data_IF_141076216809
#
_entry.id   IF_141076216809
#
_cell.length_a   1.000
_cell.length_b   1.000
_cell.length_c   1.000
_cell.angle_alpha   90.00
_cell.angle_beta   90.00
_cell.angle_gamma   90.00
#
_symmetry.space_group_name_H-M   'P 1'
#
loop_
_entity.id
_entity.type
_entity.pdbx_description
1 polymer ?
#
# COMPACT_ATOMS: atom_id res chain seq x y z
N UNK A 1 -48.27 -16.05 -37.57
CA UNK A 1 -48.51 -17.04 -38.84
C UNK A 1 -46.88 -18.17 -39.32
N UNK A 2 -47.45 -19.79 -38.74
CA UNK A 2 -46.41 -20.45 -39.26
C UNK A 2 -44.83 -20.79 -39.19
N UNK A 3 -44.02 -21.56 -38.85
CA UNK A 3 -44.53 -23.26 -38.09
C UNK A 3 -42.89 -23.59 -37.72
N UNK A 4 -42.87 -24.43 -36.26
CA UNK A 4 -42.67 -25.52 -36.20
C UNK A 4 -41.67 -26.64 -37.20
N UNK A 5 -40.62 -27.02 -36.39
CA UNK A 5 -40.69 -27.98 -35.48
C UNK A 5 -39.46 -28.37 -35.17
N UNK A 6 -38.64 -29.35 -34.05
CA UNK A 6 -39.48 -30.25 -33.12
C UNK A 6 -38.06 -30.97 -32.62
N UNK A 7 -37.63 -31.71 -31.60
CA UNK A 7 -37.69 -33.32 -30.82
C UNK A 7 -36.24 -33.66 -31.21
N UNK A 8 -35.36 -34.17 -30.89
CA UNK A 8 -35.63 -34.77 -29.50
C UNK A 8 -34.17 -35.59 -28.87
N UNK A 9 -33.85 -35.64 -27.61
CA UNK A 9 -33.13 -37.21 -26.80
C UNK A 9 -32.34 -37.82 -27.30
N UNK A 10 -31.06 -38.14 -26.41
CA UNK A 10 -30.76 -39.15 -26.41
C UNK A 10 -29.79 -39.58 -25.42
N UNK A 11 -29.97 -40.11 -24.11
CA UNK A 11 -30.05 -40.65 -22.85
C UNK A 11 -28.80 -42.12 -23.28
N UNK A 12 -27.78 -42.10 -22.50
CA UNK A 12 -27.11 -43.41 -21.81
C UNK A 12 -26.07 -43.62 -20.80
N UNK A 13 -26.10 -42.84 -19.13
CA UNK A 13 -26.63 -44.42 -18.48
C UNK A 13 -25.23 -45.04 -18.22
N UNK A 14 -25.00 -45.41 -16.87
CA UNK A 14 -24.03 -46.27 -15.81
C UNK A 14 -22.81 -46.96 -16.33
N UNK A 15 -22.25 -47.09 -15.25
CA UNK A 15 -21.79 -48.28 -14.46
C UNK A 15 -20.49 -47.82 -13.07
N UNK A 16 -21.15 -47.32 -11.66
CA UNK A 16 -21.11 -48.58 -10.84
C UNK A 16 -20.18 -49.32 -10.30
N UNK A 17 -19.39 -48.96 -9.18
CA UNK A 17 -18.78 -50.14 -8.11
C UNK A 17 -17.68 -49.18 -6.98
N UNK A 18 -18.16 -49.57 -6.48
CA UNK A 18 -18.46 -49.98 -4.72
C UNK A 18 -17.77 -50.62 -3.53
N UNK A 19 -17.92 -50.13 -2.63
CA UNK A 19 -17.77 -50.47 -0.85
C UNK A 19 -16.16 -50.03 -0.62
N UNK A 20 -15.94 -50.62 0.63
CA UNK A 20 -16.56 -50.68 1.77
C UNK A 20 -15.30 -49.92 2.93
N UNK A 21 -16.59 -49.44 4.22
CA UNK A 21 -15.38 -49.48 5.34
C UNK A 21 -15.51 -50.87 5.83
N UNK A 22 -15.18 -50.92 7.77
CA UNK A 22 -14.10 -50.33 8.33
C UNK A 22 -13.68 -51.22 9.89
N UNK A 23 -12.89 -50.42 10.61
CA UNK A 23 -12.37 -50.90 12.10
C UNK A 23 -11.35 -52.19 12.46
N UNK A 24 -10.36 -51.74 12.78
CA UNK A 24 -10.07 -51.91 14.00
C UNK A 24 -8.67 -51.87 14.51
N UNK A 25 -8.79 -51.36 15.62
CA UNK A 25 -7.23 -51.13 16.38
C UNK A 25 -7.11 -52.50 17.07
N UNK A 26 -6.24 -52.80 18.12
CA UNK A 26 -5.04 -52.41 19.09
C UNK A 26 -3.58 -52.62 19.37
N UNK A 27 -3.27 -51.75 19.52
CA UNK A 27 -2.23 -51.86 21.03
C UNK A 27 -0.60 -52.66 20.76
N UNK A 28 0.85 -52.02 20.93
CA UNK A 28 1.31 -52.16 21.58
C UNK A 28 3.26 -52.46 21.57
N UNK A 29 3.07 -50.90 22.71
CA UNK A 29 5.05 -50.85 22.86
C UNK A 29 5.98 -51.53 22.19
N UNK A 30 7.20 -50.68 22.14
CA UNK A 30 8.39 -50.72 23.29
C UNK A 30 9.39 -49.42 22.71
N UNK A 31 9.93 -48.92 23.81
CA UNK A 31 10.47 -48.70 24.34
C UNK A 31 11.97 -48.06 23.84
N UNK A 32 12.13 -46.47 24.09
CA UNK A 32 13.38 -45.98 23.28
C UNK A 32 13.60 -44.65 23.80
N UNK A 33 14.48 -44.18 24.87
CA UNK A 33 14.79 -43.17 25.48
C UNK A 33 15.25 -42.62 24.69
N UNK A 34 15.77 -41.04 24.21
CA UNK A 34 16.90 -40.29 24.09
C UNK A 34 16.56 -38.66 24.31
N UNK A 35 17.05 -38.04 25.29
CA UNK A 35 16.80 -36.93 25.49
C UNK A 35 18.04 -35.72 24.44
N UNK A 36 17.42 -34.83 23.58
CA UNK A 36 18.00 -34.06 23.47
C UNK A 36 17.39 -32.58 23.22
N UNK A 37 17.04 -31.63 24.31
CA UNK A 37 16.64 -30.35 24.38
C UNK A 37 16.37 -29.72 22.76
N UNK A 38 15.15 -28.87 23.00
CA UNK A 38 14.64 -28.32 22.13
C UNK A 38 14.34 -26.96 22.05
N UNK A 39 15.66 -26.14 21.85
CA UNK A 39 15.56 -24.93 22.37
C UNK A 39 13.97 -23.61 22.53
N UNK A 40 13.27 -23.32 23.32
CA UNK A 40 12.14 -22.05 22.78
C UNK A 40 12.79 -20.60 21.53
N UNK A 41 12.79 -21.43 20.64
CA UNK A 41 12.18 -20.12 20.03
C UNK A 41 10.92 -19.42 20.28
N UNK A 42 10.70 -18.77 21.09
CA UNK A 42 9.79 -17.39 21.33
C UNK A 42 9.71 -17.11 20.07
N UNK A 43 8.89 -17.70 19.17
CA UNK A 43 8.25 -16.80 17.87
C UNK A 43 6.83 -16.16 18.43
N UNK A 44 6.97 -14.69 18.88
CA UNK A 44 6.15 -13.60 18.93
C UNK A 44 4.89 -13.78 17.39
N UNK A 45 4.81 -14.16 16.98
CA UNK A 45 3.98 -14.26 15.89
C UNK A 45 2.65 -13.20 16.88
N UNK A 46 2.83 -11.90 16.66
CA UNK A 46 2.09 -10.75 17.21
C UNK A 46 0.67 -11.21 15.75
N UNK A 47 -0.22 -12.06 16.70
CA UNK A 47 -1.26 -12.16 15.65
C UNK A 47 -2.35 -11.01 16.05
N UNK A 48 -2.32 -9.97 15.34
CA UNK A 48 -3.31 -8.69 15.33
C UNK A 48 -4.50 -9.63 15.20
N UNK A 49 -5.48 -9.82 15.96
CA UNK A 49 -6.25 -10.33 16.13
C UNK A 49 -7.53 -8.81 16.18
N UNK A 50 -7.44 -8.39 15.03
CA UNK A 50 -8.34 -7.45 14.13
C UNK A 50 -9.85 -7.70 14.08
N UNK A 51 -10.63 -7.38 15.11
CA UNK A 51 -12.17 -7.17 15.44
C UNK A 51 -12.07 -5.84 13.92
N UNK A 52 -13.54 -6.30 13.10
CA UNK A 52 -13.31 -5.05 12.44
C UNK A 52 -13.55 -3.54 13.01
N UNK A 53 -12.59 -2.69 12.84
CA UNK A 53 -12.82 -1.39 13.35
C UNK A 53 -14.11 -1.02 12.25
N UNK A 54 -15.10 -0.76 13.01
CA UNK A 54 -16.68 0.13 12.08
C UNK A 54 -15.90 1.44 12.73
N UNK A 55 -16.21 2.05 10.96
CA UNK A 55 -15.70 3.63 11.03
C UNK A 55 -17.24 4.50 11.32
N UNK A 56 -18.10 5.54 11.81
CA UNK A 56 -19.13 5.86 12.26
C UNK A 56 -19.60 6.24 10.94
N UNK A 57 -18.51 6.61 9.75
CA UNK A 57 -19.03 6.69 8.00
C UNK A 57 -19.81 5.44 7.57
N UNK A 58 -19.13 3.87 7.91
CA UNK A 58 -20.03 3.23 6.97
C UNK A 58 -21.54 2.96 7.09
N UNK A 59 -22.21 3.83 8.01
CA UNK A 59 -23.41 3.61 8.24
C UNK A 59 -24.70 4.62 7.28
N UNK A 60 -23.92 5.27 5.83
CA UNK A 60 -24.76 6.09 5.46
C UNK A 60 -25.76 5.74 3.98
N UNK A 61 -25.61 4.73 4.38
CA UNK A 61 -25.35 3.54 3.19
C UNK A 61 -25.73 4.61 1.35
N UNK A 62 -25.10 5.04 1.11
CA UNK A 62 -25.34 5.71 0.31
C UNK A 62 -25.52 5.07 -1.38
N UNK A 63 -26.40 5.37 -1.99
CA UNK A 63 -26.62 4.21 -3.62
C UNK A 63 -25.32 4.12 -4.13
N UNK A 64 -24.69 3.04 -4.82
CA UNK A 64 -23.67 3.06 -5.78
C UNK A 64 -24.95 2.74 -7.20
N UNK A 65 -23.54 3.55 -8.19
CA UNK A 65 -24.28 3.52 -9.59
C UNK A 65 -23.23 2.70 -10.09
N UNK A 66 -23.82 1.63 -11.38
CA UNK A 66 -22.89 0.89 -11.93
C UNK A 66 -22.65 1.52 -13.48
N UNK A 67 -21.46 1.34 -13.66
CA UNK A 67 -20.99 2.02 -14.90
C UNK A 67 -19.99 1.39 -15.65
N UNK A 68 -19.88 1.65 -16.67
CA UNK A 68 -18.90 0.72 -17.96
C UNK A 68 -17.47 1.39 -17.94
N UNK A 69 -16.28 0.91 -17.95
CA UNK A 69 -15.10 0.78 -18.01
C UNK A 69 -14.82 1.72 -19.37
N UNK A 70 -14.42 2.74 -19.90
CA UNK A 70 -13.75 3.13 -20.85
C UNK A 70 -12.36 3.40 -21.04
N UNK A 71 -11.69 3.84 -19.71
CA UNK A 71 -10.43 3.04 -19.54
C UNK A 71 -9.68 3.91 -18.31
N UNK A 72 -8.64 3.63 -17.79
CA UNK A 72 -7.69 3.85 -16.69
C UNK A 72 -7.10 4.74 -17.44
N UNK A 73 -7.09 6.05 -16.25
CA UNK A 73 -6.11 7.19 -16.83
C UNK A 73 -4.88 7.33 -16.82
N UNK A 74 -4.80 7.40 -14.56
CA UNK A 74 -3.69 7.27 -13.93
C UNK A 74 -4.19 6.65 -12.81
N UNK A 75 -3.31 6.67 -11.68
CA UNK A 75 -3.48 5.75 -10.74
C UNK A 75 -4.52 5.92 -9.87
N UNK A 76 -5.19 7.57 -9.96
CA UNK A 76 -6.28 8.01 -8.96
C UNK A 76 -7.61 8.62 -10.31
N UNK A 77 -7.52 8.48 -11.08
CA UNK A 77 -8.48 8.74 -12.19
C UNK A 77 -8.72 7.83 -13.64
N UNK A 78 -10.05 7.50 -13.61
CA UNK A 78 -10.70 6.31 -14.56
C UNK A 78 -11.57 7.26 -15.09
N UNK A 79 -11.66 7.03 -16.53
CA UNK A 79 -12.85 7.28 -17.36
C UNK A 79 -13.70 6.12 -17.66
N UNK A 80 -15.37 6.80 -17.31
CA UNK A 80 -16.56 5.71 -17.57
C UNK A 80 -17.33 6.09 -18.65
N UNK A 81 -18.23 5.51 -18.81
CA UNK A 81 -19.83 5.55 -19.08
C UNK A 81 -20.35 6.00 -18.26
N UNK A 82 -21.22 7.40 -18.01
CA UNK A 82 -22.51 8.15 -16.95
C UNK A 82 -23.13 8.75 -17.32
N UNK A 83 -24.25 8.05 -17.28
CA UNK A 83 -25.53 8.53 -18.00
C UNK A 83 -25.35 9.17 -18.98
N UNK A 84 -24.85 8.22 -20.38
CA UNK A 84 -24.79 7.49 -21.84
C UNK A 84 -23.67 8.86 -22.39
N UNK A 85 -22.80 9.47 -21.77
CA UNK A 85 -21.67 10.30 -21.87
C UNK A 85 -20.43 9.15 -21.37
N UNK A 86 -19.17 9.46 -21.76
CA UNK A 86 -17.83 9.80 -21.51
C UNK A 86 -17.46 10.62 -20.23
N UNK A 87 -17.25 9.97 -19.12
CA UNK A 87 -16.97 11.13 -18.34
C UNK A 87 -15.58 10.84 -17.55
N UNK A 88 -14.30 11.63 -17.20
CA UNK A 88 -13.24 11.21 -16.15
C UNK A 88 -13.99 11.00 -14.95
N UNK A 89 -13.42 10.16 -13.79
CA UNK A 89 -13.90 10.11 -12.29
C UNK A 89 -12.75 10.43 -11.61
N UNK A 90 -12.35 11.77 -10.80
CA UNK A 90 -11.20 11.27 -10.23
C UNK A 90 -11.71 11.18 -8.59
N UNK A 91 -11.39 10.19 -8.03
CA UNK A 91 -11.71 9.27 -6.82
C UNK A 91 -11.12 10.32 -5.40
N UNK A 92 -12.33 10.33 -4.97
CA UNK A 92 -12.19 10.93 -3.63
C UNK A 92 -10.94 10.21 -2.85
N UNK A 93 -10.64 11.83 -1.93
CA UNK A 93 -9.55 11.36 -0.48
C UNK A 93 -8.31 10.99 -0.83
N UNK A 94 -7.93 10.22 -1.99
CA UNK A 94 -6.16 9.99 -2.79
C UNK A 94 -5.41 10.39 -3.38
N UNK A 95 -4.36 10.72 -3.72
CA UNK A 95 -3.72 11.47 -4.50
C UNK A 95 -2.42 10.40 -4.60
N UNK A 96 -1.90 10.13 -6.24
CA UNK A 96 -1.39 8.95 -6.36
C UNK A 96 -0.09 10.01 -7.37
N UNK A 97 0.88 9.38 -7.09
CA UNK A 97 2.10 9.87 -8.43
C UNK A 97 1.89 10.35 -9.28
N UNK A 98 2.25 11.44 -10.27
CA UNK A 98 1.94 11.32 -11.59
C UNK A 98 3.11 11.00 -12.71
N UNK A 99 1.89 10.47 -13.62
CA UNK A 99 2.56 9.52 -15.03
C UNK A 99 2.82 10.30 -16.02
N UNK A 100 2.41 11.33 -16.16
CA UNK A 100 2.32 12.28 -17.23
C UNK A 100 1.95 14.01 -16.94
N UNK A 101 2.34 14.19 -16.31
CA UNK A 101 2.34 15.88 -15.45
C UNK A 101 3.34 16.31 -16.73
N UNK A 102 2.91 17.55 -17.58
CA UNK A 102 4.03 18.13 -18.27
C UNK A 102 5.37 18.82 -18.01
N UNK A 103 4.87 19.38 -16.64
CA UNK A 103 6.19 19.79 -15.87
C UNK A 103 6.73 18.86 -15.00
N UNK A 104 6.07 17.77 -14.21
CA UNK A 104 6.68 17.14 -12.80
C UNK A 104 7.23 15.64 -13.85
N UNK A 105 6.92 15.33 -14.94
CA UNK A 105 7.38 13.61 -15.38
C UNK A 105 7.06 13.09 -15.22
N UNK A 106 7.51 11.83 -14.82
CA UNK A 106 7.02 11.19 -14.18
C UNK A 106 7.86 10.58 -13.15
N UNK A 107 6.54 10.50 -11.81
CA UNK A 107 7.27 10.39 -10.98
C UNK A 107 7.15 9.17 -10.48
N UNK A 108 8.15 8.83 -8.87
CA UNK A 108 8.27 7.46 -8.62
C UNK A 108 7.17 6.53 -8.29
N UNK A 109 6.68 5.33 -8.40
CA UNK A 109 5.61 4.76 -7.81
C UNK A 109 4.39 5.36 -8.56
N UNK A 110 4.37 6.10 -9.85
CA UNK A 110 3.32 6.39 -10.57
C UNK A 110 2.95 5.30 -11.31
N UNK A 111 3.52 5.19 -12.41
CA UNK A 111 3.44 3.91 -13.25
C UNK A 111 2.99 2.54 -12.36
N UNK A 112 3.34 2.03 -10.99
CA UNK A 112 2.94 1.14 -9.84
C UNK A 112 1.29 1.48 -9.98
N UNK A 113 1.23 2.77 -9.40
CA UNK A 113 -0.04 3.16 -8.98
C UNK A 113 -1.09 3.18 -9.94
N UNK A 114 -1.00 3.43 -11.23
CA UNK A 114 -1.73 3.77 -12.37
C UNK A 114 -1.28 1.93 -12.84
N UNK A 115 -1.01 0.98 -12.91
CA UNK A 115 -1.03 -0.08 -13.38
C UNK A 115 -1.73 -0.97 -12.44
N UNK A 116 -1.74 -0.42 -11.20
CA UNK A 116 -2.60 -1.21 -9.80
C UNK A 116 -3.93 -1.04 -10.27
N UNK A 117 -4.54 0.15 -10.34
CA UNK A 117 -6.00 0.84 -10.57
C UNK A 117 -6.22 0.29 -11.71
N UNK A 118 -5.89 0.13 -13.08
CA UNK A 118 -6.36 -0.21 -14.31
C UNK A 118 -6.03 -1.97 -13.95
N UNK A 119 -5.09 -2.67 -13.29
CA UNK A 119 -5.60 -4.18 -13.65
C UNK A 119 -6.66 -4.46 -12.66
N UNK A 120 -7.22 -3.53 -11.39
CA UNK A 120 -8.31 -3.68 -10.61
C UNK A 120 -9.70 -3.53 -11.58
N UNK A 121 -9.45 -2.47 -12.06
CA UNK A 121 -11.17 -1.79 -12.73
C UNK A 121 -10.79 -2.61 -14.31
N UNK A 122 -10.02 -2.99 -14.71
CA UNK A 122 -10.41 -3.74 -16.31
C UNK A 122 -10.64 -4.87 -16.23
N UNK A 123 -10.17 -5.89 -14.76
CA UNK A 123 -10.98 -7.05 -14.76
C UNK A 123 -11.70 -7.38 -13.68
N UNK A 124 -12.33 -6.05 -13.36
CA UNK A 124 -13.58 -6.18 -12.91
C UNK A 124 -14.86 -6.99 -13.31
N UNK A 125 -15.62 -7.00 -13.06
CA UNK A 125 -17.02 -7.61 -13.62
C UNK A 125 -17.88 -7.03 -13.36
N UNK A 126 -17.88 -5.82 -12.13
CA UNK A 126 -19.14 -4.95 -11.98
C UNK A 126 -18.12 -3.79 -11.08
N UNK A 127 -18.14 -2.72 -12.05
CA UNK A 127 -18.00 -1.24 -11.79
C UNK A 127 -18.86 -0.25 -11.01
N UNK A 128 -18.52 0.42 -9.78
CA UNK A 128 -19.74 0.72 -9.31
C UNK A 128 -19.03 2.52 -9.03
N UNK A 129 -19.56 3.56 -9.53
CA UNK A 129 -19.10 4.75 -8.27
C UNK A 129 -20.44 5.07 -7.20
N UNK A 130 -20.01 5.55 -6.04
CA UNK A 130 -20.25 6.03 -5.17
C UNK A 130 -20.02 7.78 -5.01
N UNK A 131 -20.96 8.59 -4.64
CA UNK A 131 -20.80 9.73 -4.79
C UNK A 131 -20.84 10.13 -3.61
N UNK A 132 -20.09 11.12 -2.87
CA UNK A 132 -20.35 11.54 -1.40
C UNK A 132 -21.11 12.80 -1.07
N UNK A 133 -21.87 13.25 0.19
CA UNK A 133 -22.89 14.37 -0.19
C UNK A 133 -22.88 15.50 -0.42
N UNK A 134 -21.33 16.11 -0.74
CA UNK A 134 -21.16 17.22 -1.52
C UNK A 134 -21.05 17.47 -2.77
N UNK A 135 -20.60 18.37 -3.10
CA UNK A 135 -20.31 18.78 -4.65
C UNK A 135 -19.92 17.06 -5.44
N UNK A 136 -20.63 16.62 -6.51
CA UNK A 136 -20.08 15.60 -7.19
C UNK A 136 -19.20 15.97 -8.76
N UNK A 137 -18.51 17.27 -8.82
CA UNK A 137 -17.60 17.14 -9.56
C UNK A 137 -16.88 18.29 -8.79
N UNK A 138 -15.48 18.43 -9.81
CA UNK A 138 -14.27 19.39 -9.33
C UNK A 138 -14.56 20.48 -10.09
N UNK A 139 -13.55 21.52 -9.76
CA UNK A 139 -13.79 22.68 -10.95
C UNK A 139 -12.83 22.52 -12.60
N UNK A 140 -12.90 20.85 -12.81
CA UNK A 140 -12.26 20.61 -14.02
C UNK A 140 -13.51 19.76 -14.80
N UNK A 141 -14.54 20.01 -13.79
CA UNK A 141 -15.61 19.03 -14.56
C UNK A 141 -15.11 17.56 -14.37
N UNK A 142 -14.62 17.25 -13.72
CA UNK A 142 -14.53 15.76 -13.09
C UNK A 142 -15.34 15.09 -12.40
N UNK A 143 -15.87 14.43 -12.56
CA UNK A 143 -16.40 13.16 -11.12
C UNK A 143 -15.62 12.88 -9.78
N UNK A 144 -16.16 13.48 -8.78
CA UNK A 144 -15.68 13.02 -7.28
C UNK A 144 -16.88 11.79 -7.10
N UNK A 145 -15.85 10.56 -7.02
CA UNK A 145 -16.48 10.01 -6.28
C UNK A 145 -15.50 8.71 -5.48
N UNK A 146 -15.99 7.55 -5.08
CA UNK A 146 -15.53 6.27 -4.28
C UNK A 146 -15.61 5.21 -5.52
N UNK A 147 -14.59 4.64 -6.16
CA UNK A 147 -14.99 3.09 -7.25
C UNK A 147 -14.95 2.55 -6.60
N UNK A 148 -16.22 1.33 -6.96
CA UNK A 148 -15.90 -0.10 -6.50
C UNK A 148 -15.86 -0.79 -7.48
N UNK A 149 -14.60 -1.87 -7.25
CA UNK A 149 -14.39 -2.80 -8.64
C UNK A 149 -14.95 -4.20 -7.48
N UNK A 150 -16.15 -5.03 -7.99
CA UNK A 150 -16.39 -6.28 -7.51
C UNK A 150 -16.78 -5.86 -5.82
N UNK A 151 -17.36 -4.77 -5.69
CA UNK A 151 -17.29 -4.67 -4.38
C UNK A 151 -15.99 -4.34 -3.72
N UNK A 152 -15.12 -4.18 -4.12
CA UNK A 152 -13.90 -3.92 -3.45
C UNK A 152 -13.55 -2.20 -3.61
N UNK A 153 -13.65 -1.30 -2.71
CA UNK A 153 -13.13 0.26 -2.91
C UNK A 153 -11.77 0.23 -3.51
N UNK A 154 -11.66 0.55 -4.70
CA UNK A 154 -10.24 0.61 -5.37
C UNK A 154 -9.13 2.02 -4.64
N UNK A 155 -9.78 2.71 -3.86
CA UNK A 155 -8.65 3.85 -2.79
C UNK A 155 -8.35 3.49 -1.76
N UNK A 156 -9.00 2.37 -1.16
CA UNK A 156 -8.60 1.56 0.17
C UNK A 156 -7.59 0.61 -0.10
N UNK A 157 -7.40 -0.22 -1.82
CA UNK A 157 -6.52 -0.75 -1.87
C UNK A 157 -5.06 0.01 -2.37
N UNK A 158 -5.47 0.82 -2.75
CA UNK A 158 -4.33 1.80 -3.16
C UNK A 158 -3.69 2.41 -2.43
N UNK A 159 -4.14 2.96 -0.73
CA UNK A 159 -3.48 2.99 0.43
C UNK A 159 -3.37 2.06 1.37
N UNK A 160 -3.91 0.27 0.78
CA UNK A 160 -3.12 -0.55 1.50
C UNK A 160 -1.78 -0.53 1.29
N UNK A 161 -1.71 -0.73 -0.33
CA UNK A 161 -0.77 -0.96 -1.06
C UNK A 161 0.31 -0.59 -1.11
N UNK A 162 0.21 1.45 0.08
CA UNK A 162 1.10 2.78 -0.29
C UNK A 162 1.32 3.03 -1.61
N UNK A 163 0.16 2.94 -2.74
CA UNK A 163 0.42 3.49 -4.12
C UNK A 163 -0.08 4.80 -4.37
N UNK A 164 -1.12 5.46 -2.86
CA UNK A 164 -1.29 6.61 -3.13
C UNK A 164 -1.31 7.10 -1.30
N UNK A 165 -1.48 8.36 -1.24
CA UNK A 165 -1.42 9.15 0.15
C UNK A 165 -3.05 9.49 0.28
N UNK A 166 -3.12 10.24 1.09
CA UNK A 166 -4.62 10.58 1.53
C UNK A 166 -4.59 12.23 1.82
N UNK A 167 -4.93 12.82 0.47
CA UNK A 167 -5.38 13.73 0.09
C UNK A 167 -6.51 14.46 -0.32
N UNK A 168 -6.56 16.00 -1.14
CA UNK A 168 -7.91 16.89 -1.29
C UNK A 168 -9.03 16.47 -0.59
N UNK A 169 -9.01 17.10 0.72
CA UNK A 169 -10.10 17.22 1.89
C UNK A 169 -10.68 17.82 1.68
N UNK A 170 -12.05 18.42 1.21
CA UNK A 170 -12.60 19.28 1.09
C UNK A 170 -14.04 18.88 1.63
N UNK A 171 -14.35 19.93 3.02
CA UNK A 171 -15.99 19.45 3.36
C UNK A 171 -17.00 19.56 2.39
N UNK A 172 -18.42 19.00 2.11
CA UNK A 172 -18.53 17.75 2.61
C UNK A 172 -18.02 16.72 2.10
N UNK A 173 -17.51 16.66 1.44
CA UNK A 173 -16.67 14.89 0.99
C UNK A 173 -15.87 14.17 1.77
N UNK A 174 -15.99 14.34 2.69
CA UNK A 174 -14.61 13.64 3.90
C UNK A 174 -15.06 12.25 4.65
N UNK A 175 -16.47 11.44 3.84
CA UNK A 175 -16.91 10.27 4.72
C UNK A 175 -15.66 8.85 5.13
N UNK A 176 -14.89 8.86 4.39
CA UNK A 176 -13.63 7.93 4.19
C UNK A 176 -12.45 8.45 5.36
N UNK A 177 -12.22 9.54 4.95
CA UNK A 177 -10.92 10.65 5.83
C UNK A 177 -10.40 8.97 6.77
N UNK A 178 -10.87 8.97 8.54
CA UNK A 178 -10.57 8.54 9.09
C UNK A 178 -10.12 7.53 8.76
N UNK A 179 -10.85 6.15 7.83
CA UNK A 179 -10.71 4.77 7.71
C UNK A 179 -9.65 4.88 6.58
N UNK A 180 -9.43 6.24 6.01
CA UNK A 180 -7.91 6.35 4.73
C UNK A 180 -6.87 6.40 5.38
N UNK A 181 -7.36 7.33 6.55
CA UNK A 181 -5.83 7.73 7.36
C UNK A 181 -4.95 6.30 8.39
N UNK A 182 -5.88 5.43 8.99
CA UNK A 182 -5.84 4.19 9.29
C UNK A 182 -5.07 3.40 8.49
N UNK A 183 -5.73 2.87 7.20
CA UNK A 183 -4.79 2.59 6.30
C UNK A 183 -3.13 2.95 5.92
N UNK A 184 -3.57 4.16 5.09
CA UNK A 184 -2.06 4.92 5.50
C UNK A 184 -1.15 5.00 6.16
N UNK A 185 -1.77 5.13 7.87
CA UNK A 185 -0.72 4.68 8.84
C UNK A 185 -0.13 3.38 8.58
N UNK A 186 -1.17 2.46 8.25
CA UNK A 186 -0.46 0.92 7.95
C UNK A 186 0.27 1.44 7.06
N UNK A 187 0.15 1.57 5.85
CA UNK A 187 1.29 1.01 4.40
C UNK A 187 2.50 2.14 4.95
N UNK A 188 2.52 3.06 5.94
CA UNK A 188 3.53 3.89 6.23
C UNK A 188 4.44 3.31 6.78
N UNK A 189 4.04 3.02 8.28
CA UNK A 189 4.59 2.29 9.06
C UNK A 189 5.38 0.94 8.58
N UNK A 190 4.33 0.14 7.60
CA UNK A 190 5.30 -0.84 6.56
C UNK A 190 5.91 -0.54 5.94
N UNK A 191 6.62 0.89 5.76
CA UNK A 191 7.30 1.64 4.22
C UNK A 191 7.19 0.88 3.33
N UNK A 192 5.63 0.82 2.80
CA UNK A 192 5.36 0.21 1.34
C UNK A 192 5.12 1.22 0.34
N UNK A 193 5.17 0.96 -0.99
CA UNK A 193 5.58 1.72 -2.22
C UNK A 193 6.08 2.97 -1.82
N UNK A 194 5.12 4.31 -2.07
CA UNK A 194 5.63 5.97 -1.97
C UNK A 194 6.09 5.87 -0.35
N UNK A 195 6.13 5.13 0.87
CA UNK A 195 6.48 5.33 2.17
C UNK A 195 7.70 4.54 2.01
N UNK A 196 8.21 4.01 0.99
CA UNK A 196 9.77 3.05 1.14
C UNK A 196 10.61 3.93 0.87
N UNK A 197 10.37 5.57 0.26
CA UNK A 197 11.37 6.96 -0.14
C UNK A 197 10.93 7.67 1.65
N UNK A 198 11.88 7.91 2.14
CA UNK A 198 11.98 9.18 3.15
C UNK A 198 11.89 10.30 2.89
N UNK A 199 10.52 11.03 3.20
CA UNK A 199 9.97 12.49 2.90
C UNK A 199 9.72 12.36 1.48
N UNK A 200 9.17 10.95 0.56
CA UNK A 200 9.20 11.51 -0.62
C UNK A 200 7.37 11.48 -0.98
N UNK A 201 6.77 11.17 -0.15
CA UNK A 201 5.03 11.84 0.14
C UNK A 201 4.90 12.84 1.56
N UNK A 202 4.56 13.61 0.99
CA UNK A 202 4.50 14.35 1.91
C UNK A 202 2.78 15.55 2.03
N UNK A 203 2.09 16.03 2.89
CA UNK A 203 0.77 16.68 2.72
C UNK A 203 0.71 17.64 1.74
N UNK A 204 1.71 18.51 1.29
CA UNK A 204 1.97 18.79 0.02
C UNK A 204 2.15 18.26 -1.05
N UNK A 205 2.59 16.94 -0.93
CA UNK A 205 1.95 16.49 -2.29
C UNK A 205 3.63 15.44 -2.45
N UNK A 206 3.93 14.97 -3.36
CA UNK A 206 5.21 14.00 -3.70
C UNK A 206 6.57 14.77 -4.00
N UNK A 207 7.70 14.40 -3.89
CA UNK A 207 9.13 15.03 -3.72
C UNK A 207 10.08 13.90 -4.12
N UNK A 208 10.07 14.27 -5.59
CA UNK A 208 10.75 13.33 -6.32
C UNK A 208 12.72 13.00 -6.30
N UNK A 209 12.53 13.76 -5.85
CA UNK A 209 14.22 14.63 -5.45
C UNK A 209 14.81 13.66 -4.35
N UNK A 210 13.85 13.42 -3.27
CA UNK A 210 14.19 12.54 -2.18
C UNK A 210 14.78 10.72 -2.38
N UNK A 211 14.39 10.76 -4.09
CA UNK A 211 14.20 9.00 -4.54
C UNK A 211 15.80 9.06 -4.63
N UNK A 212 16.54 10.15 -5.45
CA UNK A 212 17.96 9.43 -5.77
C UNK A 212 18.91 10.33 -4.62
N UNK A 213 18.47 10.47 -3.39
CA UNK A 213 19.79 10.12 -2.27
C UNK A 213 19.58 8.34 -1.62
N UNK A 214 18.53 7.92 -1.96
CA UNK A 214 19.06 6.59 -1.76
C UNK A 214 19.50 5.86 -3.33
N UNK A 215 19.78 6.26 -4.26
CA UNK A 215 20.18 5.62 -5.17
C UNK A 215 21.50 5.81 -5.10
N UNK A 216 22.00 7.04 -4.93
CA UNK A 216 23.81 8.00 -5.40
C UNK A 216 24.48 7.51 -4.01
N UNK A 217 23.70 6.67 -3.03
CA UNK A 217 24.76 5.78 -1.93
C UNK A 217 24.96 4.50 -2.31
N UNK A 218 24.21 3.75 -3.27
CA UNK A 218 24.57 2.29 -3.73
C UNK A 218 25.45 1.88 -4.53
N UNK A 219 26.07 3.30 -5.02
CA UNK A 219 26.88 3.04 -6.31
C UNK A 219 28.31 3.50 -6.01
N UNK A 220 28.46 3.70 -4.57
CA UNK A 220 29.97 3.98 -4.27
C UNK A 220 30.77 2.17 -3.90
N UNK A 221 30.95 1.18 -4.99
CA UNK A 221 31.71 0.52 -4.94
C UNK A 221 31.62 -0.28 -6.04
N UNK A 222 32.18 0.42 -6.75
CA UNK A 222 33.00 -0.01 -8.05
C UNK A 222 34.51 0.70 -8.27
N UNK A 223 35.41 0.41 -8.81
CA UNK A 223 36.71 0.88 -9.05
C UNK A 223 37.33 2.37 -8.53
N UNK A 224 38.47 2.11 -7.44
CA UNK A 224 39.79 2.37 -7.77
C UNK A 224 40.30 1.82 -7.23
N UNK A 225 41.80 1.47 -7.55
CA UNK A 225 42.74 0.65 -6.94
C UNK A 225 43.76 1.78 -6.55
N UNK A 226 44.43 1.31 -5.35
CA UNK A 226 45.66 2.45 -4.66
C UNK A 226 45.65 3.65 -4.38
N UNK A 227 45.71 3.79 -3.29
CA UNK A 227 46.77 4.86 -2.62
C UNK A 227 46.76 4.61 -1.54
N UNK A 228 47.17 4.26 0.00
CA UNK A 228 47.00 4.26 1.36
C UNK A 228 46.65 5.79 1.49
N UNK A 229 45.92 6.02 2.62
CA UNK A 229 46.22 7.80 3.37
C UNK A 229 45.16 7.24 4.37
N UNK A 230 45.58 6.74 6.11
CA UNK A 230 44.91 6.80 6.97
C UNK A 230 43.47 7.71 7.01
N UNK A 231 42.21 7.30 6.80
CA UNK A 231 41.41 7.93 7.15
C UNK A 231 40.58 7.03 8.54
N UNK A 232 41.03 7.27 9.87
CA UNK A 232 39.88 7.16 10.61
C UNK A 232 38.32 7.84 10.94
N UNK A 233 37.28 7.32 10.43
CA UNK A 233 36.47 7.61 11.79
C UNK A 233 35.42 6.71 11.07
N UNK A 234 35.11 5.17 11.04
CA UNK A 234 34.20 4.49 11.01
C UNK A 234 33.45 4.73 12.90
N UNK A 235 32.83 5.71 12.88
CA UNK A 235 31.77 5.70 14.20
C UNK A 235 30.97 4.90 13.80
N UNK A 236 31.46 3.64 14.53
CA UNK A 236 30.30 2.42 15.52
C UNK A 236 29.90 3.33 16.56
N UNK A 237 28.27 2.91 16.39
CA UNK A 237 27.72 3.41 17.43
C UNK A 237 28.58 3.11 19.27
N UNK A 238 28.52 3.90 19.83
CA UNK A 238 28.76 4.66 21.19
C UNK A 238 28.04 3.74 21.80
N UNK A 239 28.06 2.44 22.93
CA UNK A 239 27.13 1.57 23.48
C UNK A 239 26.74 3.01 23.93
N UNK A 240 24.99 2.30 23.66
CA UNK A 240 23.96 3.32 24.10
C UNK A 240 23.16 4.39 23.39
N UNK A 241 24.17 4.87 22.24
CA UNK A 241 23.79 5.85 21.65
C UNK A 241 23.50 5.03 19.61
N UNK A 242 22.26 4.90 19.58
CA UNK A 242 21.72 3.74 18.34
C UNK A 242 20.68 4.90 17.69
N UNK A 243 20.59 5.89 18.30
CA UNK A 243 19.46 7.00 16.98
C UNK A 243 20.42 7.31 16.03
N UNK A 244 19.91 7.41 15.09
CA UNK A 244 20.84 8.05 13.74
C UNK A 244 19.92 9.37 13.25
N UNK A 245 21.26 10.51 13.56
CA UNK A 245 20.51 11.62 12.80
C UNK A 245 21.37 12.09 11.13
N UNK A 246 20.55 12.22 10.61
CA UNK A 246 21.03 12.63 8.74
C UNK A 246 20.36 13.79 8.54
N UNK A 247 20.86 14.89 7.14
CA UNK A 247 20.26 15.49 6.74
C UNK A 247 19.65 14.78 5.44
N UNK A 248 18.43 15.77 5.20
CA UNK A 248 17.87 15.45 3.63
C UNK A 248 18.54 16.35 2.56
N UNK A 249 18.19 16.07 1.37
CA UNK A 249 18.63 17.18 0.19
C UNK A 249 18.00 18.32 0.22
N UNK A 250 17.07 18.88 1.28
CA UNK A 250 16.38 19.83 1.69
C UNK A 250 16.86 20.30 2.74
N UNK A 251 18.04 19.87 3.53
CA UNK A 251 18.27 20.53 4.74
C UNK A 251 17.59 20.05 6.09
N UNK A 252 16.63 19.65 5.81
CA UNK A 252 16.35 19.00 7.18
C UNK A 252 16.94 18.04 7.72
N UNK A 253 16.94 18.08 8.70
CA UNK A 253 17.28 16.98 10.25
C UNK A 253 16.32 16.20 10.75
N UNK A 254 16.74 14.84 10.60
CA UNK A 254 15.59 13.90 10.74
C UNK A 254 16.51 12.69 11.59
N UNK A 255 16.02 12.51 12.85
CA UNK A 255 16.32 11.31 13.44
C UNK A 255 15.76 10.34 13.31
N UNK A 256 16.37 8.74 13.75
CA UNK A 256 15.55 7.87 13.81
C UNK A 256 16.21 6.98 14.70
N UNK A 257 14.95 6.46 15.80
CA UNK A 257 15.21 5.41 16.64
C UNK A 257 15.42 3.80 15.74
N UNK A 258 15.23 3.02 16.34
CA UNK A 258 15.78 1.22 16.18
C UNK A 258 14.17 1.22 15.44
N UNK A 259 13.34 1.75 16.26
CA UNK A 259 11.81 1.13 15.82
C UNK A 259 11.46 1.85 14.20
N UNK A 260 11.94 2.99 13.83
CA UNK A 260 11.68 3.52 12.86
C UNK A 260 12.06 2.61 11.66
N UNK A 261 10.73 2.76 10.68
CA UNK A 261 10.89 1.84 8.95
C UNK A 261 11.93 2.29 8.41
N UNK A 262 12.22 3.43 8.76
CA UNK A 262 13.77 3.85 7.53
C UNK A 262 14.97 3.70 8.59
N UNK A 263 15.46 3.31 9.90
CA UNK A 263 16.51 2.98 10.69
C UNK A 263 17.27 2.54 9.57
N UNK A 264 17.40 1.36 8.96
CA UNK A 264 18.08 0.50 8.66
C UNK A 264 18.79 1.28 7.44
N UNK A 265 17.86 1.57 6.75
CA UNK A 265 18.57 1.82 5.77
C UNK A 265 19.35 3.50 5.21
N UNK A 266 18.74 4.56 7.07
CA UNK A 266 19.11 5.60 7.03
C UNK A 266 20.74 5.64 7.44
N UNK A 267 21.50 6.18 6.65
CA UNK A 267 22.93 6.49 6.67
C UNK A 267 23.16 8.12 7.57
N UNK A 268 23.77 7.72 8.67
CA UNK A 268 23.97 8.34 9.75
C UNK A 268 25.37 9.93 9.56
N UNK A 269 24.63 10.82 9.37
CA UNK A 269 25.46 11.59 10.02
C UNK A 269 26.02 12.00 11.34
N UNK A 270 24.94 11.90 12.20
CA UNK A 270 25.24 11.96 14.02
C UNK A 270 24.14 11.02 14.37
N UNK A 271 25.27 10.30 15.40
CA UNK A 271 24.45 9.49 16.23
C UNK A 271 24.31 10.60 17.67
N UNK A 272 23.11 10.14 18.11
CA UNK A 272 22.32 10.64 19.32
C UNK A 272 22.01 9.26 20.39
N UNK A 273 21.88 9.63 21.58
CA UNK A 273 21.86 9.09 22.90
C UNK A 273 20.09 8.68 23.43
N UNK A 274 19.56 9.98 22.61
CA UNK A 274 18.20 9.93 23.33
C UNK A 274 17.58 10.94 22.09
N UNK A 275 16.46 10.48 22.48
CA UNK A 275 15.62 11.83 21.14
C UNK A 275 15.35 12.90 21.69
N UNK A 276 15.42 13.20 23.16
CA UNK A 276 15.67 14.79 23.66
C UNK A 276 16.67 15.53 22.91
N UNK A 277 18.00 14.36 22.95
CA UNK A 277 19.37 14.75 22.20
C UNK A 277 19.17 15.61 21.30
N UNK A 278 18.28 14.44 20.01
CA UNK A 278 18.40 15.21 18.93
C UNK A 278 17.59 15.92 18.56
N UNK A 279 16.43 16.21 19.27
CA UNK A 279 15.33 17.51 18.96
C UNK A 279 16.39 18.34 19.51
N UNK A 280 17.13 18.74 20.74
CA UNK A 280 17.95 19.54 20.94
C UNK A 280 18.89 20.02 19.88
N UNK A 281 19.29 19.36 19.23
CA UNK A 281 20.57 19.35 18.10
C UNK A 281 19.32 19.97 16.86
N UNK A 282 18.50 19.94 17.11
CA UNK A 282 17.78 20.11 15.68
C UNK A 282 16.91 19.64 14.89
N UNK A 283 17.51 18.23 14.73
CA UNK A 283 16.60 16.98 14.40
C UNK A 283 14.94 16.73 14.68
N UNK A 284 14.31 16.48 13.80
CA UNK A 284 12.75 16.16 13.76
C UNK A 284 12.50 14.54 13.71
N UNK A 285 11.77 13.89 14.29
CA UNK A 285 10.99 12.27 13.72
C UNK A 285 11.05 12.19 12.18
N UNK A 286 11.16 11.03 11.60
CA UNK A 286 10.43 11.00 10.48
C UNK A 286 8.77 11.24 10.64
N UNK A 287 8.72 11.78 9.27
CA UNK A 287 6.95 11.73 9.05
C UNK A 287 5.88 11.00 8.47
#
# INVERSE_FOLDING_TARGET
MNKRMLTAMLTALLLLSGCSQPLMSPATSSEGTSTSVQSEAKTSTSTVNSKPTTYPTDDLNLPRVAVELVKAVDGDTISVMFEGKKENVRMLLVDTPETSHPKLGVQPFGPEAKAFTKDLVEQAELLELEFDIGPNRDKYSRLLAYVYADGKMVQESLLEEGLARVAYIYPPNTRYVDKFDDLQRISRDQALGIWSVENYAQEDGFHPEEQDDTNDKNNSSRNTAATQAPKENSQESKQGCDIKGNINSKGEKIYHTPESPYYERTKQEQWFCSEAEAVQAGFRAPK
#
